data_IF_231446132309
#
_entry.id   IF_231446132309
#
_cell.length_a   1.000
_cell.length_b   1.000
_cell.length_c   1.000
_cell.angle_alpha   90.00
_cell.angle_beta   90.00
_cell.angle_gamma   90.00
#
_symmetry.space_group_name_H-M   'P 1'
#
loop_
_entity.id
_entity.type
_entity.pdbx_description
1 polymer ?
#
# COMPACT_ATOMS: atom_id res chain seq x y z
N UNK A 1 11.38 8.02 1.37
CA UNK A 1 11.35 7.96 -0.30
C UNK A 1 11.14 9.25 -1.13
N UNK A 2 11.44 9.14 -2.07
CA UNK A 2 11.19 9.90 -3.29
C UNK A 2 9.91 9.58 -3.99
N UNK A 3 10.04 11.35 -4.50
CA UNK A 3 8.45 11.24 -5.06
C UNK A 3 8.48 10.99 -6.49
N UNK A 4 9.79 11.05 -7.27
CA UNK A 4 9.48 10.71 -8.53
C UNK A 4 10.88 9.90 -8.61
N UNK A 5 9.90 8.83 -9.59
CA UNK A 5 11.10 7.67 -9.52
C UNK A 5 11.22 8.14 -11.66
N UNK A 6 12.50 7.66 -12.11
CA UNK A 6 12.86 7.27 -13.72
C UNK A 6 12.43 5.84 -13.80
N UNK A 7 12.38 5.69 -15.18
CA UNK A 7 11.97 4.28 -15.88
C UNK A 7 12.95 3.24 -15.08
N UNK A 8 14.26 3.90 -15.74
CA UNK A 8 14.97 3.10 -15.28
C UNK A 8 15.71 2.48 -13.33
N UNK A 9 15.40 3.63 -12.49
CA UNK A 9 15.16 3.61 -11.28
C UNK A 9 13.76 2.38 -10.75
N UNK A 10 12.78 2.45 -11.42
CA UNK A 10 11.85 1.78 -11.08
C UNK A 10 11.76 0.49 -11.51
N UNK A 11 12.89 -0.11 -12.80
CA UNK A 11 13.25 -1.11 -13.11
C UNK A 11 14.65 -1.92 -11.96
N UNK A 12 15.36 -0.78 -11.61
CA UNK A 12 16.42 -1.23 -10.56
C UNK A 12 16.00 -1.96 -9.04
N UNK A 13 14.61 -1.26 -8.96
CA UNK A 13 14.21 -1.53 -7.32
C UNK A 13 12.83 -1.80 -6.95
N UNK A 14 11.65 -1.48 -8.42
CA UNK A 14 10.67 -2.09 -7.95
C UNK A 14 10.29 -3.65 -8.95
N UNK A 15 11.04 -4.14 -9.62
CA UNK A 15 11.21 -5.36 -10.38
C UNK A 15 11.30 -6.36 -9.29
N UNK A 16 10.38 -7.26 -9.86
CA UNK A 16 9.64 -8.97 -8.91
C UNK A 16 11.25 -9.86 -9.52
N UNK A 17 11.84 -9.88 -8.30
CA UNK A 17 13.15 -11.14 -9.29
C UNK A 17 13.37 -12.33 -8.18
N UNK A 18 13.52 -13.34 -8.62
CA UNK A 18 13.55 -14.38 -7.87
C UNK A 18 12.82 -14.93 -7.22
N UNK A 19 13.16 -15.31 -6.24
CA UNK A 19 11.80 -16.08 -4.76
C UNK A 19 10.97 -14.96 -4.66
N UNK A 20 10.96 -13.55 -5.06
CA UNK A 20 9.84 -12.54 -5.03
C UNK A 20 8.73 -13.38 -5.55
N UNK A 21 8.37 -13.93 -6.60
CA UNK A 21 7.76 -14.20 -7.83
C UNK A 21 6.77 -15.36 -6.77
N UNK A 22 8.06 -16.16 -6.00
CA UNK A 22 7.04 -17.59 -4.96
C UNK A 22 6.31 -16.56 -3.96
N UNK A 23 6.85 -15.83 -3.53
CA UNK A 23 6.22 -15.11 -2.58
C UNK A 23 4.23 -14.53 -3.06
N UNK A 24 4.90 -13.71 -3.87
CA UNK A 24 3.73 -13.21 -4.59
C UNK A 24 2.87 -13.91 -5.69
N UNK A 25 3.11 -14.72 -5.88
CA UNK A 25 2.19 -16.09 -6.63
C UNK A 25 1.37 -16.48 -5.59
N UNK A 26 1.54 -16.53 -4.04
CA UNK A 26 0.86 -17.62 -3.28
C UNK A 26 -0.67 -16.64 -2.97
N UNK A 27 -0.37 -15.57 -3.31
CA UNK A 27 -1.43 -14.57 -3.51
C UNK A 27 -2.73 -14.30 -4.35
N UNK A 28 -3.95 -14.62 -3.65
CA UNK A 28 -5.01 -14.39 -5.00
C UNK A 28 -4.59 -12.86 -5.47
N UNK A 29 -5.38 -12.68 -6.94
CA UNK A 29 -5.27 -11.99 -7.47
C UNK A 29 -5.17 -10.78 -7.42
N UNK A 30 -6.46 -10.57 -6.26
CA UNK A 30 -6.80 -8.76 -5.75
C UNK A 30 -5.74 -8.80 -4.66
N UNK A 31 -4.93 -9.67 -3.84
CA UNK A 31 -4.35 -9.09 -2.83
C UNK A 31 -2.80 -9.31 -3.67
N UNK A 32 -2.08 -9.67 -4.63
CA UNK A 32 -0.69 -10.06 -5.01
C UNK A 32 -0.51 -8.57 -5.48
N UNK A 33 -1.03 -7.48 -5.53
CA UNK A 33 -0.42 -6.40 -6.55
C UNK A 33 -0.10 -5.05 -5.11
N UNK A 34 -0.85 -5.54 -4.28
CA UNK A 34 -0.50 -4.88 -2.39
C UNK A 34 0.26 -5.56 -1.73
N UNK A 35 0.36 -6.97 -2.17
CA UNK A 35 2.02 -7.37 -1.12
C UNK A 35 2.62 -7.39 -1.76
N UNK A 36 2.99 -7.42 -3.31
CA UNK A 36 3.89 -6.81 -4.13
C UNK A 36 4.71 -5.92 -3.80
N UNK A 37 4.05 -4.53 -3.63
CA UNK A 37 3.94 -3.37 -3.28
C UNK A 37 4.94 -3.23 -1.95
N UNK A 38 4.12 -3.68 -0.88
CA UNK A 38 5.03 -4.43 0.60
C UNK A 38 6.23 -4.68 0.61
N UNK A 39 6.29 -5.73 -0.21
CA UNK A 39 7.26 -6.45 -0.06
C UNK A 39 8.56 -5.86 -0.43
N UNK A 40 8.41 -4.84 -2.13
CA UNK A 40 9.17 -3.79 -2.49
C UNK A 40 9.86 -2.97 -1.19
N UNK A 41 8.63 -2.28 -0.70
CA UNK A 41 8.48 -1.03 0.06
C UNK A 41 9.17 -2.11 0.98
N UNK A 42 9.56 -2.94 1.73
CA UNK A 42 10.15 -3.50 2.92
C UNK A 42 11.80 -3.16 2.34
N UNK A 43 12.10 -3.81 1.23
CA UNK A 43 13.56 -4.03 1.03
C UNK A 43 13.99 -2.53 0.86
N UNK A 44 13.35 -1.79 0.06
CA UNK A 44 14.03 -0.22 0.00
C UNK A 44 13.80 0.56 1.00
N UNK A 45 13.04 0.27 2.21
CA UNK A 45 12.68 1.52 3.18
C UNK A 45 13.31 0.14 4.60
N UNK A 46 13.71 -0.50 4.31
CA UNK A 46 13.42 -1.46 6.13
C UNK A 46 12.38 -1.00 6.43
N UNK A 47 11.09 -1.12 6.24
CA UNK A 47 10.06 -0.43 7.30
C UNK A 47 8.91 -0.60 6.04
N UNK A 48 7.50 -0.97 7.00
CA UNK A 48 6.40 -0.49 5.97
C UNK A 48 5.93 0.81 5.75
N UNK A 49 4.96 1.31 4.81
CA UNK A 49 4.23 2.68 4.54
C UNK A 49 3.38 2.79 5.75
N UNK A 50 2.87 3.73 6.18
CA UNK A 50 2.15 4.20 7.07
C UNK A 50 1.34 4.87 6.90
N UNK A 51 1.25 5.27 5.25
CA UNK A 51 0.25 5.89 4.54
C UNK A 51 0.72 5.41 2.98
N UNK A 52 -0.55 5.46 2.61
CA UNK A 52 -0.94 4.96 0.86
C UNK A 52 0.13 5.85 0.19
N UNK A 53 0.27 7.31 0.36
CA UNK A 53 1.05 8.38 0.00
C UNK A 53 2.54 8.28 -0.43
N UNK A 54 2.60 7.20 0.63
CA UNK A 54 4.01 7.49 1.03
C UNK A 54 4.33 6.23 -0.27
N UNK A 55 3.79 5.37 -0.71
CA UNK A 55 4.34 4.63 -2.34
C UNK A 55 4.18 5.20 -3.12
N UNK A 56 5.06 5.10 -3.93
CA UNK A 56 5.38 6.30 -5.38
C UNK A 56 4.16 5.85 -6.49
N UNK A 57 3.40 6.57 -7.13
CA UNK A 57 2.31 6.29 -8.23
C UNK A 57 2.38 5.52 -9.00
N UNK A 58 4.01 5.95 -9.56
CA UNK A 58 4.30 4.66 -11.07
C UNK A 58 4.98 3.88 -10.32
N UNK A 59 5.75 3.01 -8.59
CA UNK A 59 5.63 1.39 -8.66
C UNK A 59 4.25 1.35 -8.20
N UNK A 60 3.33 1.91 -8.21
CA UNK A 60 1.62 1.25 -8.30
C UNK A 60 1.73 0.53 -9.69
N UNK A 61 1.78 1.40 -10.60
CA UNK A 61 1.62 1.02 -12.08
C UNK A 61 2.20 -0.04 -12.49
N UNK A 62 3.78 0.07 -12.63
CA UNK A 62 5.02 -0.64 -12.75
C UNK A 62 5.05 -2.21 -12.00
N UNK A 63 3.95 -2.15 -11.03
CA UNK A 63 4.09 -3.62 -10.14
C UNK A 63 3.42 -4.04 -10.32
N UNK A 64 1.90 -3.74 -10.72
CA UNK A 64 0.29 -3.78 -11.24
C UNK A 64 0.47 -4.69 -12.20
N UNK A 65 1.31 -4.44 -13.27
CA UNK A 65 1.56 -4.78 -14.91
C UNK A 65 2.46 -6.01 -14.47
N UNK A 66 3.48 -5.81 -13.87
CA UNK A 66 4.13 -7.13 -13.71
C UNK A 66 3.38 -8.01 -13.39
N UNK A 67 2.36 -8.81 -12.10
CA UNK A 67 1.47 -9.18 -11.92
C UNK A 67 0.34 -9.60 -12.91
N UNK A 68 0.23 -8.91 -13.47
CA UNK A 68 -1.56 -9.00 -14.67
C UNK A 68 -2.39 -8.61 -14.23
N UNK A 69 -2.46 -7.29 -12.83
CA UNK A 69 -3.42 -6.69 -13.01
C UNK A 69 -3.37 -5.09 -13.39
N UNK A 70 -4.38 -4.93 -13.98
CA UNK A 70 -5.32 -3.06 -14.57
C UNK A 70 -4.65 -2.37 -12.96
N UNK A 71 -3.63 -0.89 -13.03
CA UNK A 71 -3.15 -0.60 -12.11
C UNK A 71 -5.02 0.50 -11.47
N UNK A 72 -5.61 0.14 -12.28
CA UNK A 72 -6.78 0.74 -11.71
C UNK A 72 -8.02 -0.54 -10.78
N UNK A 73 -7.80 -1.03 -10.95
CA UNK A 73 -8.43 -2.24 -10.10
C UNK A 73 -7.39 -3.01 -9.47
N UNK A 74 -6.19 -2.76 -9.15
CA UNK A 74 -5.21 -2.43 -7.80
C UNK A 74 -6.06 -1.95 -7.43
N UNK A 75 -7.29 -1.75 -6.24
CA UNK A 75 -6.73 -1.12 -5.45
C UNK A 75 -6.48 -0.82 -4.25
N UNK A 76 -5.07 -0.37 -4.02
CA UNK A 76 -4.13 -0.37 -3.57
C UNK A 76 -5.01 -0.64 -1.47
N UNK A 77 -4.57 -1.84 -1.47
CA UNK A 77 -5.24 -2.21 0.14
C UNK A 77 -3.64 -1.66 1.20
N UNK A 78 -2.82 -0.81 0.78
CA UNK A 78 -2.13 -0.31 1.87
C UNK A 78 -2.92 -0.02 3.22
N UNK A 79 -2.92 -0.64 4.30
CA UNK A 79 -3.93 -0.83 5.32
C UNK A 79 -4.11 1.06 5.49
N UNK A 80 -5.41 1.09 5.24
CA UNK A 80 -5.46 2.37 5.46
C UNK A 80 -5.15 3.00 7.28
N UNK A 81 -4.92 3.87 8.00
CA UNK A 81 -4.73 4.37 8.96
C UNK A 81 -5.27 3.60 10.44
N UNK A 82 -4.94 3.35 11.52
CA UNK A 82 -5.73 2.51 12.43
C UNK A 82 -7.22 3.89 12.86
N UNK A 83 -8.03 3.21 12.96
CA UNK A 83 -9.25 4.53 13.21
C UNK A 83 -9.03 4.66 14.70
N UNK A 84 -8.43 5.45 14.77
CA UNK A 84 -8.82 6.09 16.36
C UNK A 84 -8.54 7.98 16.52
N UNK A 85 -9.93 7.75 16.21
CA UNK A 85 -10.64 9.10 16.93
C UNK A 85 -11.58 9.18 16.94
N UNK A 86 -12.15 7.92 17.59
CA UNK A 86 -13.09 8.14 18.59
C UNK A 86 -12.96 9.37 19.80
N UNK A 87 -13.26 10.89 19.43
CA UNK A 87 -13.46 11.48 19.97
C UNK A 87 -14.85 11.36 21.43
N UNK A 88 -14.59 10.41 22.20
CA UNK A 88 -14.81 10.35 23.87
C UNK A 88 -14.81 11.45 24.46
N UNK A 89 -15.05 12.66 24.43
CA UNK A 89 -16.00 13.35 25.38
C UNK A 89 -16.95 13.63 25.60
N UNK A 90 -17.88 12.93 26.12
CA UNK A 90 -17.90 13.06 27.79
C UNK A 90 -18.61 14.54 28.12
N UNK A 91 -19.48 14.73 27.34
CA UNK A 91 -20.10 16.44 27.83
C UNK A 91 -21.64 15.68 27.78
N UNK A 92 -22.04 14.54 29.38
CA UNK A 92 -22.11 15.24 30.58
C UNK A 92 -23.42 16.20 30.56
N UNK A 93 -24.55 16.02 30.06
CA UNK A 93 -25.58 16.36 30.64
C UNK A 93 -26.57 17.53 30.37
N UNK A 94 -27.41 17.70 29.82
CA UNK A 94 -28.87 18.17 30.47
C UNK A 94 -30.05 18.10 29.97
N UNK A 95 -30.55 17.00 30.89
CA UNK A 95 -32.04 17.23 31.10
C UNK A 95 -32.79 17.55 30.44
N UNK A 96 -33.76 16.26 29.79
CA UNK A 96 -35.43 16.02 29.83
C UNK A 96 -36.00 17.54 29.51
N UNK A 97 -36.84 17.37 28.43
CA UNK A 97 -38.30 17.38 28.11
C UNK A 97 -39.52 18.08 29.31
N UNK A 98 -39.89 19.44 28.94
CA UNK A 98 -41.39 19.63 29.48
C UNK A 98 -41.48 20.84 28.78
#
# INVERSE_FOLDING_TARGET
MQREWASEELVGSWTLVGDEWRLVGNKSVSTRPGFALLLKFFEIEARFPRYDEEVPPQAVGYVAEQVGVDAKESGVLLVPAPLDQRSSSADSGRVQLS
#
